data_IF_040671421541
#
_entry.id   IF_040671421541
#
_cell.length_a   1.000
_cell.length_b   1.000
_cell.length_c   1.000
_cell.angle_alpha   90.00
_cell.angle_beta   90.00
_cell.angle_gamma   90.00
#
_symmetry.space_group_name_H-M   'P 1'
#
loop_
_entity.id
_entity.type
_entity.pdbx_description
1 polymer ?
#
# COMPACT_ATOMS: atom_id res chain seq x y z
N UNK A 1 23.74 -2.70 -14.29
CA UNK A 1 22.66 -1.75 -14.33
C UNK A 1 23.87 -0.95 -13.85
N UNK A 2 23.65 0.66 -14.10
CA UNK A 2 24.46 1.80 -13.80
C UNK A 2 24.03 2.34 -12.71
N UNK A 3 24.33 3.54 -12.18
CA UNK A 3 23.87 4.15 -10.84
C UNK A 3 22.69 4.86 -11.42
N UNK A 4 22.89 5.63 -12.65
CA UNK A 4 21.96 6.34 -13.11
C UNK A 4 20.73 5.44 -13.67
N UNK A 5 20.74 4.44 -14.27
CA UNK A 5 20.05 3.46 -14.62
C UNK A 5 18.74 3.21 -13.33
N UNK A 6 19.76 2.69 -12.01
CA UNK A 6 18.97 2.40 -11.17
C UNK A 6 17.93 3.74 -9.88
N UNK A 7 18.64 5.30 -10.21
CA UNK A 7 18.28 6.12 -9.60
C UNK A 7 16.51 6.41 -11.01
N UNK A 8 16.86 6.18 -12.27
CA UNK A 8 15.53 6.29 -12.47
C UNK A 8 14.40 5.70 -12.50
N UNK A 9 15.21 4.40 -12.38
CA UNK A 9 14.30 3.02 -12.02
C UNK A 9 13.44 3.26 -10.39
N UNK A 10 14.20 4.00 -9.53
CA UNK A 10 13.73 4.12 -8.36
C UNK A 10 12.73 5.75 -8.50
N UNK A 11 12.96 6.54 -9.51
CA UNK A 11 12.02 7.83 -9.33
C UNK A 11 10.77 7.52 -10.17
N UNK A 12 10.84 6.09 -11.20
CA UNK A 12 9.86 6.03 -11.59
C UNK A 12 8.79 5.00 -10.68
N UNK A 13 9.48 4.24 -9.48
CA UNK A 13 8.89 3.42 -8.37
C UNK A 13 7.99 4.19 -7.47
N UNK A 14 8.71 5.31 -7.00
CA UNK A 14 8.32 6.22 -6.35
C UNK A 14 7.35 6.83 -6.57
N UNK A 15 7.06 7.69 -8.16
CA UNK A 15 5.96 8.15 -8.56
C UNK A 15 4.70 7.13 -8.02
N UNK A 16 4.79 5.99 -8.87
CA UNK A 16 3.91 5.14 -8.48
C UNK A 16 3.45 4.89 -6.75
N UNK A 17 3.93 4.81 -6.32
CA UNK A 17 4.03 4.25 -4.79
C UNK A 17 3.73 5.93 -4.19
N UNK A 18 3.86 7.35 -4.62
CA UNK A 18 3.14 8.38 -4.26
C UNK A 18 1.69 8.44 -4.62
N UNK A 19 0.94 7.77 -6.13
CA UNK A 19 -0.45 7.53 -6.30
C UNK A 19 -1.03 6.53 -5.68
N UNK A 20 -0.62 5.54 -5.51
CA UNK A 20 -0.95 4.31 -4.42
C UNK A 20 -1.62 5.09 -3.32
N UNK A 21 -0.11 5.76 -2.51
CA UNK A 21 -0.83 7.34 -1.31
C UNK A 21 -1.99 7.70 -1.11
N UNK A 22 -1.69 8.32 -2.37
CA UNK A 22 -2.86 9.44 -2.53
C UNK A 22 -4.63 8.34 -2.55
N UNK A 23 -4.54 7.59 -3.73
CA UNK A 23 -5.38 7.08 -3.78
C UNK A 23 -6.38 6.37 -2.36
N UNK A 24 -5.42 5.73 -1.90
CA UNK A 24 -5.27 4.96 -0.17
C UNK A 24 -5.90 6.34 0.88
N UNK A 25 -5.16 7.70 0.36
CA UNK A 25 -6.10 8.65 1.28
C UNK A 25 -7.50 9.49 0.94
N UNK A 26 -7.74 9.11 -0.12
CA UNK A 26 -9.00 9.65 -0.88
C UNK A 26 -9.85 8.09 -0.85
N UNK A 27 -9.70 7.11 -0.40
CA UNK A 27 -10.32 6.01 -0.48
C UNK A 27 -11.26 5.60 -2.21
N UNK A 28 -10.01 5.40 -2.90
CA UNK A 28 -10.26 5.53 -3.98
C UNK A 28 -10.10 3.87 -4.52
N UNK A 29 -10.86 3.23 -4.64
CA UNK A 29 -10.66 1.56 -4.31
C UNK A 29 -10.43 0.95 -5.90
N UNK A 30 -10.56 1.47 -7.07
CA UNK A 30 -10.33 1.11 -8.30
C UNK A 30 -9.21 1.39 -8.55
N UNK A 31 -8.54 2.94 -8.47
CA UNK A 31 -7.69 3.57 -8.83
C UNK A 31 -6.46 3.01 -7.52
N UNK A 32 -6.79 2.81 -6.61
CA UNK A 32 -5.82 1.74 -5.61
C UNK A 32 -5.40 0.44 -6.16
N UNK A 33 -6.88 -0.52 -6.41
CA UNK A 33 -6.11 -1.73 -7.33
C UNK A 33 -5.60 -1.79 -8.30
N UNK A 34 -5.68 -0.27 -9.15
CA UNK A 34 -5.44 -0.65 -10.54
C UNK A 34 -3.41 -0.43 -10.30
N UNK A 35 -2.96 -0.59 -9.14
CA UNK A 35 -1.51 -0.28 -9.10
C UNK A 35 -1.12 -1.80 -8.58
N UNK A 36 -2.25 -3.16 -8.36
CA UNK A 36 -1.73 -4.34 -8.01
C UNK A 36 -2.02 -5.10 -9.61
N UNK A 37 -1.22 -6.43 -8.98
CA UNK A 37 -0.83 -7.27 -10.44
C UNK A 37 -2.55 -8.18 -9.95
N UNK A 38 -3.67 -7.96 -10.93
CA UNK A 38 -4.68 -9.08 -10.63
C UNK A 38 -4.17 -10.48 -11.83
N UNK A 39 -3.21 -11.30 -11.27
CA UNK A 39 -2.52 -12.26 -11.58
C UNK A 39 -2.71 -13.59 -10.42
N UNK A 40 -2.48 -14.68 -10.57
CA UNK A 40 -2.29 -16.09 -9.85
C UNK A 40 -0.58 -15.50 -8.94
N UNK A 41 0.43 -15.39 -9.43
CA UNK A 41 1.43 -14.25 -8.82
C UNK A 41 0.90 -13.60 -7.64
N UNK A 42 -0.07 -12.94 -7.63
CA UNK A 42 -0.37 -12.02 -6.39
C UNK A 42 -0.22 -12.76 -4.76
N UNK A 43 0.57 -11.85 -4.15
CA UNK A 43 0.57 -12.49 -2.99
C UNK A 43 0.18 -11.21 -1.52
N UNK A 44 -0.92 -11.53 -0.75
CA UNK A 44 -0.98 -10.55 0.46
C UNK A 44 -0.85 -11.02 1.85
N UNK A 45 -0.05 -10.28 2.08
CA UNK A 45 -0.19 -10.55 4.10
C UNK A 45 -0.35 -9.48 4.80
N UNK A 46 -1.16 -9.97 6.20
CA UNK A 46 -1.07 -8.41 6.82
C UNK A 46 -1.20 -9.33 8.38
N UNK A 47 -1.09 -8.52 9.17
CA UNK A 47 -0.83 -8.74 10.87
C UNK A 47 -1.99 -9.97 11.59
N UNK A 48 -2.52 -10.26 10.51
CA UNK A 48 -3.55 -11.84 11.21
C UNK A 48 -2.79 -13.22 10.68
N UNK A 49 -2.21 -12.89 9.90
CA UNK A 49 -1.41 -14.62 9.39
C UNK A 49 -2.01 -15.13 8.76
N UNK A 50 -2.96 -14.39 7.59
CA UNK A 50 -3.45 -14.71 6.78
C UNK A 50 -2.62 -14.43 5.41
N UNK A 51 -2.48 -15.70 4.35
CA UNK A 51 -1.94 -15.52 2.47
C UNK A 51 -3.34 -15.39 2.16
N UNK A 52 -2.98 -13.81 1.19
CA UNK A 52 -4.23 -13.53 0.77
C UNK A 52 -4.09 -13.90 -0.79
N UNK A 53 -5.24 -14.02 -1.72
CA UNK A 53 -4.66 -13.69 -3.24
C UNK A 53 -5.32 -12.43 -3.49
N UNK A 54 -5.59 -12.11 -4.78
CA UNK A 54 -5.89 -10.75 -5.49
C UNK A 54 -7.11 -10.82 -5.02
N UNK A 55 -8.32 -11.77 -4.86
CA UNK A 55 -9.54 -11.30 -4.84
C UNK A 55 -10.17 -11.45 -3.43
N UNK A 56 -9.23 -12.06 -2.57
CA UNK A 56 -9.46 -11.71 -1.19
C UNK A 56 -8.71 -10.55 -0.83
N UNK A 57 -7.49 -10.21 -0.99
CA UNK A 57 -7.36 -8.97 -1.14
C UNK A 57 -8.37 -7.94 -1.44
N UNK A 58 -8.88 -7.43 -2.62
CA UNK A 58 -9.57 -6.47 -3.31
C UNK A 58 -11.31 -6.62 -2.32
N UNK A 59 -11.23 -7.76 -1.91
CA UNK A 59 -12.60 -7.87 -0.37
C UNK A 59 -12.06 -6.64 0.67
N UNK A 60 -11.16 -7.10 0.91
CA UNK A 60 -10.62 -6.43 2.05
C UNK A 60 -10.83 -5.19 2.73
N UNK A 61 -9.82 -4.71 1.18
CA UNK A 61 -9.94 -3.47 1.02
C UNK A 61 -10.96 -2.96 0.41
N UNK A 62 -12.21 -3.41 -0.22
CA UNK A 62 -13.47 -2.73 -0.79
C UNK A 62 -14.19 -2.98 0.99
N UNK A 63 -14.45 -3.54 1.52
CA UNK A 63 -14.75 -3.21 2.87
C UNK A 63 -14.72 -2.16 3.89
N UNK A 64 -12.95 -1.97 3.84
CA UNK A 64 -12.37 -1.28 4.24
C UNK A 64 -12.42 0.19 3.91
N UNK A 65 -12.51 0.58 2.45
CA UNK A 65 -12.80 1.68 2.24
C UNK A 65 -14.36 2.16 2.14
N UNK A 66 -15.00 1.31 1.69
CA UNK A 66 -17.25 1.36 1.96
C UNK A 66 -17.02 2.30 3.29
N UNK A 67 -16.44 1.75 4.18
CA UNK A 67 -16.32 2.46 5.74
C UNK A 67 -15.47 3.83 5.90
N UNK A 68 -14.42 3.87 5.31
CA UNK A 68 -13.29 4.90 5.25
C UNK A 68 -14.18 6.06 4.63
N UNK A 69 -14.11 7.56 4.97
CA UNK A 69 -14.15 8.93 4.55
C UNK A 69 -13.04 8.85 3.97
N UNK A 70 -11.55 9.21 4.52
CA UNK A 70 -10.47 9.53 4.16
C UNK A 70 -9.38 9.25 5.25
N UNK A 71 -8.18 9.29 4.76
CA UNK A 71 -7.43 8.91 5.67
C UNK A 71 -5.89 9.64 5.54
N UNK A 72 -4.79 10.04 6.15
CA UNK A 72 -4.06 10.76 5.66
C UNK A 72 -2.56 9.56 6.29
N UNK A 73 -1.43 9.44 5.47
CA UNK A 73 -0.64 8.79 5.54
C UNK A 73 0.82 9.45 5.80
N UNK A 74 1.42 9.47 6.60
CA UNK A 74 2.80 10.32 7.43
C UNK A 74 3.95 9.27 7.12
N UNK A 75 4.91 9.25 6.38
CA UNK A 75 5.91 8.77 6.26
C UNK A 75 6.81 8.72 7.51
N UNK A 76 7.58 7.73 7.97
CA UNK A 76 8.77 7.58 8.66
C UNK A 76 9.93 7.72 7.90
N UNK A 77 9.96 5.88 7.06
CA UNK A 77 11.06 5.78 6.49
C UNK A 77 10.50 4.89 5.41
N UNK A 78 11.02 5.57 4.24
CA UNK A 78 11.02 4.40 2.94
C UNK A 78 12.26 4.13 2.56
N UNK A 79 12.29 2.90 1.79
CA UNK A 79 13.48 2.64 0.65
C UNK A 79 13.15 1.84 -0.23
N UNK A 80 13.65 2.49 -1.27
CA UNK A 80 13.71 1.69 -2.62
C UNK A 80 14.68 0.68 -3.28
N UNK A 81 15.03 -0.43 -3.15
CA UNK A 81 15.93 -1.48 -3.74
C UNK A 81 15.69 -2.22 -4.95
N UNK A 82 16.42 -1.50 -5.70
CA UNK A 82 16.12 -2.28 -7.37
C UNK A 82 16.93 -3.41 -7.26
N UNK A 83 15.77 -4.24 -7.74
CA UNK A 83 16.96 -6.01 -8.02
C UNK A 83 17.40 -5.86 -9.39
N UNK A 84 16.66 -5.46 -10.24
CA UNK A 84 16.93 -5.71 -11.81
C UNK A 84 15.93 -4.72 -12.31
N UNK A 85 16.20 -4.79 -14.14
CA UNK A 85 15.49 -2.88 -14.76
C UNK A 85 13.40 -3.27 -14.75
N UNK A 86 13.19 -4.43 -14.20
CA UNK A 86 12.29 -4.93 -13.86
C UNK A 86 11.21 -5.34 -12.50
N UNK A 87 12.39 -5.40 -11.92
CA UNK A 87 11.86 -5.69 -10.24
C UNK A 87 12.45 -4.33 -9.12
N UNK A 88 11.81 -4.46 -7.95
CA UNK A 88 11.99 -3.15 -7.19
C UNK A 88 11.60 -3.94 -5.67
N UNK A 89 12.03 -3.80 -4.64
CA UNK A 89 11.50 -4.08 -3.83
C UNK A 89 11.45 -2.58 -2.75
N UNK A 90 10.17 -2.54 -2.37
CA UNK A 90 10.12 -0.68 -1.58
C UNK A 90 9.61 -1.21 -0.13
N UNK A 91 10.15 -1.18 0.68
CA UNK A 91 9.79 -0.80 2.02
C UNK A 91 9.68 0.79 2.67
N UNK A 92 7.83 0.72 3.55
CA UNK A 92 7.99 1.75 4.32
C UNK A 92 7.54 1.67 5.65
N UNK A 93 7.50 2.72 6.25
CA UNK A 93 7.11 2.38 7.61
C UNK A 93 6.52 4.32 7.55
N UNK A 94 5.14 4.27 8.40
CA UNK A 94 4.84 5.34 8.79
C UNK A 94 3.42 5.38 10.09
N UNK A 95 2.91 6.72 10.04
CA UNK A 95 1.89 6.34 10.80
C UNK A 95 0.85 6.78 9.95
N UNK A 96 -0.35 5.99 10.47
CA UNK A 96 -1.82 6.51 9.56
C UNK A 96 -3.41 6.97 10.48
N UNK A 97 -4.13 7.72 9.87
CA UNK A 97 -4.86 8.46 10.59
C UNK A 97 -5.74 8.24 9.88
N UNK A 98 -7.04 7.57 10.28
CA UNK A 98 -8.06 7.12 9.46
C UNK A 98 -9.66 7.49 10.10
N UNK A 99 -10.27 8.11 9.08
CA UNK A 99 -11.63 8.75 9.13
C UNK A 99 -12.33 8.09 8.77
N UNK A 100 -13.48 7.57 9.92
CA UNK A 100 -14.62 7.04 9.10
C UNK A 100 -15.87 7.59 9.02
N UNK A 101 -17.08 6.65 8.22
CA UNK A 101 -18.20 8.10 8.04
C UNK A 101 -19.04 7.82 8.94
N UNK A 102 -18.70 7.12 9.68
CA UNK A 102 -19.88 7.07 11.00
C UNK A 102 -18.92 8.22 12.09
N UNK A 103 -18.08 8.61 12.00
CA UNK A 103 -17.00 9.72 12.60
C UNK A 103 -15.81 9.48 13.81
N UNK A 104 -15.74 7.55 13.82
CA UNK A 104 -15.00 6.95 14.60
C UNK A 104 -13.68 7.30 13.40
N UNK A 105 -12.43 7.75 14.58
CA UNK A 105 -10.98 7.74 13.99
C UNK A 105 -10.29 6.78 14.71
N UNK A 106 -9.68 6.34 13.69
CA UNK A 106 -8.08 4.90 13.60
C UNK A 106 -6.80 5.35 13.99
N UNK A 107 -6.61 5.04 14.91
CA UNK A 107 -4.95 5.74 14.92
C UNK A 107 -4.10 4.59 14.57
N UNK A 108 -3.12 4.43 13.57
CA UNK A 108 -1.98 3.40 13.50
C UNK A 108 -0.77 3.94 13.48
N UNK A 109 -0.02 3.75 14.64
CA UNK A 109 1.33 4.49 14.87
C UNK A 109 2.48 2.71 14.20
N UNK A 110 3.54 3.02 13.57
CA UNK A 110 4.72 1.90 13.47
C UNK A 110 3.60 1.01 12.19
N UNK A 111 3.01 1.69 11.01
CA UNK A 111 2.72 0.91 10.01
C UNK A 111 3.60 0.57 9.63
N UNK A 112 3.75 -0.86 8.86
CA UNK A 112 4.99 -1.25 8.09
C UNK A 112 4.55 -2.11 6.64
N UNK A 113 5.19 -1.69 5.56
CA UNK A 113 4.87 -2.36 4.17
C UNK A 113 5.61 -2.86 3.54
N UNK A 114 6.09 -3.83 3.48
CA UNK A 114 6.80 -4.37 2.43
C UNK A 114 6.08 -4.33 0.83
N UNK A 115 6.78 -4.03 -0.43
CA UNK A 115 5.90 -4.13 -1.49
C UNK A 115 7.16 -4.48 -2.59
N UNK A 116 6.93 -5.88 -3.59
CA UNK A 116 7.40 -6.02 -4.82
C UNK A 116 6.83 -5.41 -5.81
N UNK A 117 7.88 -4.12 -6.47
CA UNK A 117 6.91 -4.26 -7.75
C UNK A 117 7.57 -4.61 -8.63
N UNK A 118 7.16 -5.26 -9.81
CA UNK A 118 7.44 -5.43 -11.21
C UNK A 118 7.55 -4.95 -12.27
N UNK A 119 7.90 -4.53 -13.50
CA UNK A 119 7.59 -3.93 -14.59
C UNK A 119 6.37 -4.93 -15.02
N UNK A 120 5.16 -5.07 -15.73
CA UNK A 120 4.37 -5.62 -16.56
C UNK A 120 4.30 -4.80 -17.55
N UNK A 121 4.42 -5.11 -18.80
CA UNK A 121 3.74 -4.48 -19.91
C UNK A 121 3.93 -3.04 -20.09
N UNK A 122 5.62 -2.57 -19.48
CA UNK A 122 5.55 -1.34 -19.71
C UNK A 122 4.83 -0.10 -18.16
N UNK A 123 4.22 -1.11 -17.47
CA UNK A 123 4.16 -0.34 -16.31
C UNK A 123 4.34 -1.21 -14.93
N UNK A 124 4.83 -0.21 -13.61
CA UNK A 124 4.97 -0.92 -12.58
C UNK A 124 3.72 -1.35 -11.66
N UNK A 125 3.34 -3.02 -11.11
CA UNK A 125 2.41 -3.38 -10.53
C UNK A 125 3.01 -4.25 -9.18
N UNK A 126 1.88 -4.22 -8.14
CA UNK A 126 2.74 -4.73 -7.01
C UNK A 126 2.33 -5.91 -7.08
N UNK A 127 3.12 -7.18 -7.42
CA UNK A 127 3.06 -8.40 -7.03
C UNK A 127 3.07 -8.76 -5.81
N UNK A 128 3.34 -8.10 -4.85
CA UNK A 128 3.63 -8.88 -3.45
C UNK A 128 3.60 -7.57 -2.24
N UNK A 129 2.35 -7.90 -1.45
CA UNK A 129 2.88 -6.75 -0.07
C UNK A 129 2.21 -7.25 1.09
N UNK A 130 3.25 -7.30 1.80
CA UNK A 130 3.25 -7.55 3.36
C UNK A 130 2.84 -6.64 3.90
N UNK A 131 1.91 -6.06 4.93
CA UNK A 131 1.75 -4.90 5.96
C UNK A 131 1.42 -5.51 7.42
N UNK A 132 1.73 -4.76 8.25
CA UNK A 132 1.58 -4.82 9.72
C UNK A 132 1.87 -3.52 10.84
N UNK A 133 0.88 -3.56 11.47
CA UNK A 133 0.93 -2.19 12.40
C UNK A 133 0.71 -3.12 13.51
N UNK A 134 1.10 -2.17 15.20
CA UNK A 134 0.97 -1.99 16.57
C UNK A 134 -0.80 -2.24 16.71
N UNK A 135 -1.32 -2.57 17.80
CA UNK A 135 -2.71 -2.53 17.84
C UNK A 135 -3.06 -1.21 17.24
N UNK A 136 -4.02 -1.28 16.70
CA UNK A 136 -4.46 0.56 16.23
C UNK A 136 -5.47 1.21 17.57
N UNK A 137 -5.41 2.27 17.73
CA UNK A 137 -5.83 3.17 18.81
C UNK A 137 -7.34 3.45 18.05
N UNK A 138 -8.74 2.94 18.89
CA UNK A 138 -9.60 3.26 18.46
C UNK A 138 -10.34 4.73 19.06
N UNK A 139 -10.67 5.98 18.54
CA UNK A 139 -11.72 6.67 19.45
C UNK A 139 -12.91 6.81 18.01
N UNK A 140 -14.05 6.74 19.25
CA UNK A 140 -15.21 6.11 19.31
C UNK A 140 -16.11 7.52 18.84
N UNK A 141 -16.61 8.00 18.25
CA UNK A 141 -17.35 9.29 18.04
C UNK A 141 -18.58 9.51 18.82
N UNK A 142 -18.49 10.90 19.27
CA UNK A 142 -19.60 11.19 20.10
C UNK A 142 -20.82 11.02 19.45
N UNK A 143 -21.76 10.30 19.84
CA UNK A 143 -23.32 10.34 18.97
C UNK A 143 -24.38 10.90 19.98
#
# INVERSE_FOLDING_TARGET
MTANESDYIIKEVKSVFAEIAKYSEKAQLDSFLSCYDNSPAFLHFSGDGKMRNYEEFKKIYAGYYTTLKQQKLSTITEKFNVIDTNLVIAGWTGNIVAQFKNGDIMIMNNYSVTNVFKKIDGKWKIIHSHESSLPPEIKKSKS
#
